data_IF_570505660077
#
_entry.id   IF_570505660077
#
_cell.length_a   1.000
_cell.length_b   1.000
_cell.length_c   1.000
_cell.angle_alpha   90.00
_cell.angle_beta   90.00
_cell.angle_gamma   90.00
#
_symmetry.space_group_name_H-M   'P 1'
#
loop_
_entity.id
_entity.type
_entity.pdbx_description
1 polymer ?
#
# COMPACT_ATOMS: atom_id res chain seq x y z
N UNK A 1 -15.67 17.78 -7.81
CA UNK A 1 -14.56 17.72 -6.42
C UNK A 1 -14.71 16.42 -5.84
N UNK A 2 -16.24 15.86 -5.40
CA UNK A 2 -16.71 14.53 -5.16
C UNK A 2 -16.33 13.41 -6.40
N UNK A 3 -16.36 14.12 -7.61
CA UNK A 3 -16.29 12.94 -8.80
C UNK A 3 -15.05 12.41 -8.52
N UNK A 4 -13.91 13.21 -8.75
CA UNK A 4 -12.39 12.96 -8.94
C UNK A 4 -12.25 11.79 -8.04
N UNK A 5 -12.81 12.02 -6.37
CA UNK A 5 -12.65 11.19 -5.30
C UNK A 5 -12.86 9.62 -5.44
N UNK A 6 -14.22 9.58 -6.19
CA UNK A 6 -15.32 8.62 -6.41
C UNK A 6 -14.37 7.76 -7.57
N UNK A 7 -13.91 8.22 -8.43
CA UNK A 7 -13.28 8.02 -9.21
C UNK A 7 -11.79 7.48 -8.97
N UNK A 8 -11.23 8.23 -8.41
CA UNK A 8 -9.30 8.11 -7.80
C UNK A 8 -10.02 6.53 -6.83
N UNK A 9 -10.88 6.46 -5.76
CA UNK A 9 -11.34 5.70 -4.90
C UNK A 9 -11.83 4.20 -5.68
N UNK A 10 -12.43 4.31 -6.72
CA UNK A 10 -12.62 3.18 -7.42
C UNK A 10 -11.20 2.49 -8.12
N UNK A 11 -10.36 3.41 -8.99
CA UNK A 11 -9.47 3.05 -9.38
C UNK A 11 -8.35 2.17 -8.71
N UNK A 12 -8.02 3.17 -7.28
CA UNK A 12 -7.55 2.62 -6.25
C UNK A 12 -7.72 1.03 -5.42
N UNK A 13 -9.04 1.30 -5.41
CA UNK A 13 -9.70 -0.11 -4.89
C UNK A 13 -9.41 -1.02 -5.82
N UNK A 14 -9.57 -0.92 -6.96
CA UNK A 14 -9.47 -2.26 -8.17
C UNK A 14 -7.84 -2.53 -7.88
N UNK A 15 -6.98 -1.57 -8.22
CA UNK A 15 -4.99 -1.97 -7.54
C UNK A 15 -5.24 -2.74 -6.67
N UNK A 16 -5.70 -1.99 -5.33
CA UNK A 16 -5.01 -3.11 -4.46
C UNK A 16 -5.49 -4.24 -4.05
N UNK A 17 -7.17 -4.23 -4.43
CA UNK A 17 -7.76 -5.72 -4.54
C UNK A 17 -6.99 -6.51 -5.32
N UNK A 18 -6.27 -6.21 -6.52
CA UNK A 18 -5.12 -6.93 -7.84
C UNK A 18 -4.29 -7.25 -7.35
N UNK A 19 -3.35 -6.05 -6.22
CA UNK A 19 -1.95 -6.37 -5.92
C UNK A 19 -1.80 -6.48 -4.23
N UNK A 20 -2.89 -6.79 -3.28
CA UNK A 20 -2.53 -7.22 -2.03
C UNK A 20 -1.59 -5.87 -1.90
N UNK A 21 -0.84 -5.03 -2.12
CA UNK A 21 0.01 -3.92 -1.18
C UNK A 21 -0.79 -2.62 -0.93
N UNK A 22 -1.12 -2.48 0.84
CA UNK A 22 -1.82 -2.01 0.91
C UNK A 22 -1.80 -0.42 0.67
N UNK A 23 -2.65 0.22 0.10
CA UNK A 23 -3.11 1.13 -0.88
C UNK A 23 -2.75 2.38 -0.49
N UNK A 24 -2.20 3.25 0.69
CA UNK A 24 -1.48 3.84 1.08
C UNK A 24 0.20 4.42 0.68
N UNK A 25 0.78 3.73 -0.55
CA UNK A 25 1.46 3.59 -1.71
C UNK A 25 1.16 4.91 -2.46
N UNK A 26 0.25 4.65 -3.52
CA UNK A 26 -0.72 4.99 -4.16
C UNK A 26 -1.56 6.32 -3.79
N UNK A 27 -2.39 5.79 -2.65
CA UNK A 27 -3.36 6.87 -2.13
C UNK A 27 -3.35 8.34 -1.52
N UNK A 28 -2.13 7.81 -0.37
CA UNK A 28 -1.12 9.26 -0.16
C UNK A 28 -0.79 10.01 -0.91
N UNK A 29 -0.12 10.13 -1.91
CA UNK A 29 0.36 11.03 -3.00
C UNK A 29 -0.64 11.55 -3.93
N UNK A 30 -1.45 10.51 -4.31
CA UNK A 30 -2.73 11.11 -4.33
C UNK A 30 -3.32 12.25 -3.86
N UNK A 31 -3.99 11.76 -3.14
CA UNK A 31 -4.77 12.73 -1.53
C UNK A 31 -3.87 13.82 -1.90
N UNK A 32 -2.34 14.10 -1.31
CA UNK A 32 -1.75 15.13 -1.29
C UNK A 32 -1.29 15.79 -2.41
N UNK A 33 -1.16 15.58 -3.39
CA UNK A 33 -1.05 16.03 -4.83
C UNK A 33 -2.38 16.83 -5.20
N UNK A 34 -3.58 16.00 -5.27
CA UNK A 34 -4.56 16.07 -5.76
C UNK A 34 -5.82 17.48 -4.86
N UNK A 35 -5.54 16.98 -3.56
CA UNK A 35 -6.35 17.93 -2.57
C UNK A 35 -5.42 18.90 -1.83
N UNK A 36 -4.32 19.03 -2.11
CA UNK A 36 -3.28 20.21 -1.18
C UNK A 36 -3.23 19.92 -0.02
N UNK A 37 -3.63 19.03 0.52
CA UNK A 37 -3.88 18.36 2.31
C UNK A 37 -2.63 18.28 2.71
N UNK A 38 -2.41 18.62 3.81
CA UNK A 38 -0.96 18.19 4.84
C UNK A 38 -0.98 16.67 4.72
N UNK A 39 0.32 16.25 5.06
CA UNK A 39 0.57 14.94 5.24
C UNK A 39 0.13 14.08 6.06
N UNK A 40 -0.17 14.68 7.35
CA UNK A 40 -0.54 14.02 8.24
C UNK A 40 -2.18 14.06 7.96
N UNK A 41 -2.49 15.01 7.55
CA UNK A 41 -4.50 14.52 7.02
C UNK A 41 -4.63 13.63 5.80
N UNK A 42 -3.70 13.58 4.77
CA UNK A 42 -3.52 12.56 3.60
C UNK A 42 -3.70 11.09 4.37
N UNK A 43 -2.35 11.13 5.56
CA UNK A 43 -2.60 9.76 5.69
C UNK A 43 -3.55 9.05 6.53
N UNK A 44 -4.04 10.59 7.53
CA UNK A 44 -5.50 9.53 7.99
C UNK A 44 -6.17 9.44 7.53
N UNK A 45 -6.80 10.11 5.98
CA UNK A 45 -7.45 10.19 5.49
C UNK A 45 -7.58 8.70 4.35
N UNK A 46 -6.77 8.50 3.59
CA UNK A 46 -6.13 7.26 3.33
C UNK A 46 -6.68 6.07 4.46
N UNK A 47 -6.09 5.63 5.46
CA UNK A 47 -6.40 4.68 6.41
C UNK A 47 -7.95 4.85 6.29
N UNK A 48 -8.59 5.88 6.88
CA UNK A 48 -9.95 6.00 6.81
C UNK A 48 -10.99 5.34 5.77
N UNK A 49 -10.11 5.38 4.19
CA UNK A 49 -11.00 5.12 2.94
C UNK A 49 -10.87 3.48 2.60
N UNK A 50 -9.18 3.46 3.29
CA UNK A 50 -9.32 1.82 2.82
C UNK A 50 -9.46 0.64 4.09
N UNK A 51 -9.64 1.04 5.36
CA UNK A 51 -10.25 0.38 6.56
C UNK A 51 -11.76 -0.43 6.00
N UNK A 52 -12.82 0.43 5.74
CA UNK A 52 -14.41 -0.22 5.26
C UNK A 52 -14.24 -1.44 3.98
N UNK A 53 -13.62 -0.81 3.10
CA UNK A 53 -13.83 -1.87 1.61
C UNK A 53 -12.78 -3.03 1.98
N UNK A 54 -11.77 -2.66 2.39
CA UNK A 54 -10.74 -3.88 2.19
C UNK A 54 -10.93 -4.61 3.76
N UNK A 55 -10.60 -4.20 4.51
CA UNK A 55 -10.60 -4.09 6.23
C UNK A 55 -11.99 -5.66 6.17
N UNK A 56 -13.15 -4.86 6.04
CA UNK A 56 -13.98 -6.20 6.11
C UNK A 56 -14.71 -6.56 4.99
N UNK A 57 -14.88 -5.37 3.72
CA UNK A 57 -14.80 -6.32 2.35
C UNK A 57 -14.27 -7.12 1.82
N UNK A 58 -13.23 -6.97 1.61
CA UNK A 58 -12.34 -7.73 0.91
C UNK A 58 -12.21 -9.27 1.86
N UNK A 59 -12.00 -9.12 3.33
CA UNK A 59 -11.71 -9.84 4.22
C UNK A 59 -12.61 -10.98 4.37
N UNK A 60 -14.09 -10.13 3.93
CA UNK A 60 -15.08 -10.96 4.26
C UNK A 60 -15.36 -12.34 2.91
N UNK A 61 -15.08 -11.64 1.90
CA UNK A 61 -15.04 -12.45 0.45
C UNK A 61 -13.95 -13.74 0.93
N UNK A 62 -12.51 -13.19 1.22
CA UNK A 62 -11.58 -14.37 1.05
C UNK A 62 -11.87 -15.08 2.29
N UNK A 63 -12.95 -14.81 3.63
CA UNK A 63 -12.96 -15.65 4.23
C UNK A 63 -14.11 -16.75 4.03
N UNK A 64 -14.94 -16.50 3.08
CA UNK A 64 -15.49 -17.02 2.29
C UNK A 64 -15.31 -18.49 1.84
N UNK A 65 -14.07 -18.23 0.61
CA UNK A 65 -13.24 -19.08 -0.23
C UNK A 65 -12.25 -19.66 0.63
N UNK A 66 -12.42 -19.73 2.03
CA UNK A 66 -11.09 -20.27 3.00
C UNK A 66 -9.83 -20.33 2.66
N UNK A 67 -9.42 -19.04 2.45
CA UNK A 67 -7.97 -18.62 2.33
C UNK A 67 -7.81 -18.17 3.04
N UNK A 68 -7.89 -18.22 3.94
CA UNK A 68 -7.70 -16.99 5.39
C UNK A 68 -7.39 -18.39 6.67
N UNK A 69 -5.69 -17.64 6.81
CA UNK A 69 -5.13 -18.36 7.84
C UNK A 69 -5.42 -17.88 9.32
N UNK A 70 -6.33 -17.68 10.15
CA UNK A 70 -6.95 -16.84 10.98
C UNK A 70 -5.94 -16.73 12.02
N UNK A 71 -5.26 -17.73 12.16
CA UNK A 71 -4.06 -17.94 13.10
C UNK A 71 -2.90 -16.97 12.85
N UNK A 72 -2.33 -17.23 11.58
CA UNK A 72 -1.26 -16.27 11.03
C UNK A 72 -1.72 -14.63 11.27
N UNK A 73 -3.28 -14.78 10.52
CA UNK A 73 -3.98 -13.41 10.60
C UNK A 73 -3.78 -12.48 11.59
N UNK A 74 -4.36 -13.21 12.82
CA UNK A 74 -4.50 -12.46 14.03
C UNK A 74 -3.01 -12.66 14.49
N UNK A 75 -2.48 -12.74 14.81
CA UNK A 75 -0.97 -13.13 15.18
C UNK A 75 -0.37 -11.57 14.51
N UNK A 76 -0.45 -11.33 12.79
CA UNK A 76 0.26 -10.35 12.20
C UNK A 76 -0.60 -9.34 12.22
N UNK A 77 -2.11 -9.35 12.93
CA UNK A 77 -2.66 -7.90 12.97
C UNK A 77 -2.48 -7.51 14.53
N UNK A 78 -2.55 -8.18 14.94
CA UNK A 78 -1.89 -7.90 16.65
C UNK A 78 -0.54 -7.01 16.55
N UNK A 79 0.39 -7.68 16.20
CA UNK A 79 1.96 -6.80 15.94
C UNK A 79 1.61 -5.61 14.69
N UNK A 80 0.45 -5.32 13.77
CA UNK A 80 0.82 -4.55 13.21
C UNK A 80 0.10 -2.89 13.59
N UNK A 81 -1.06 -4.02 14.87
CA UNK A 81 -2.49 -2.73 15.53
C UNK A 81 -0.41 -2.16 16.86
N UNK A 82 0.32 -2.86 17.03
CA UNK A 82 1.16 -2.43 18.09
C UNK A 82 2.16 -1.10 17.60
N UNK A 83 2.84 -1.84 16.33
CA UNK A 83 3.61 -1.69 15.49
C UNK A 83 3.32 0.15 14.62
N UNK A 84 1.69 0.04 14.03
CA UNK A 84 1.10 1.30 13.52
C UNK A 84 0.59 2.53 14.59
N UNK A 85 0.44 1.97 15.84
CA UNK A 85 -0.02 2.59 17.20
C UNK A 85 1.42 3.45 17.64
N UNK A 86 2.72 2.60 18.08
CA UNK A 86 3.96 3.10 18.47
C UNK A 86 4.53 3.83 16.87
N UNK A 87 4.38 3.74 16.13
CA UNK A 87 4.78 4.61 14.44
C UNK A 87 3.97 5.63 14.98
N UNK A 88 2.57 5.87 14.56
CA UNK A 88 2.04 7.28 15.05
C UNK A 88 2.17 7.67 16.43
N UNK A 89 2.90 7.26 17.31
CA UNK A 89 3.31 8.41 18.70
C UNK A 89 4.75 8.90 18.15
N UNK A 90 5.27 8.41 16.99
CA UNK A 90 6.43 9.14 16.80
C UNK A 90 6.49 9.73 15.66
N UNK A 91 5.69 9.66 14.26
CA UNK A 91 4.45 10.45 13.77
C UNK A 91 4.41 11.70 13.88
N UNK A 92 3.61 11.66 14.60
CA UNK A 92 2.43 12.71 15.14
C UNK A 92 3.33 14.09 15.41
N UNK A 93 4.46 14.12 16.38
CA UNK A 93 5.08 14.99 16.94
C UNK A 93 6.17 15.81 15.47
N UNK A 94 6.32 14.74 14.26
CA UNK A 94 7.15 15.36 13.65
C UNK A 94 6.43 16.24 12.35
N UNK A 95 7.18 17.13 11.93
CA UNK A 95 6.90 18.50 10.78
C UNK A 95 6.61 17.24 9.61
N UNK A 96 5.34 17.65 9.14
CA UNK A 96 5.11 17.82 7.87
C UNK A 96 5.96 17.27 7.13
N UNK A 97 7.02 18.43 6.43
CA UNK A 97 8.36 18.32 5.69
C UNK A 97 9.22 16.99 5.47
N UNK A 98 9.42 16.84 7.37
CA UNK A 98 10.22 15.67 7.79
C UNK A 98 9.42 14.13 7.26
N UNK A 99 8.19 14.38 7.43
CA UNK A 99 7.15 13.06 6.78
C UNK A 99 6.90 13.00 5.05
N UNK A 100 6.95 14.37 4.68
CA UNK A 100 6.47 13.95 3.39
C UNK A 100 8.28 13.34 2.84
N UNK A 101 9.16 13.96 3.56
CA UNK A 101 10.36 13.70 2.88
C UNK A 101 10.76 12.34 3.16
N UNK A 102 11.00 11.57 4.40
CA UNK A 102 10.40 10.10 4.56
C UNK A 102 9.78 9.34 3.66
N UNK A 103 8.80 9.89 3.81
CA UNK A 103 7.69 8.93 2.64
C UNK A 103 8.07 9.24 1.33
N UNK A 104 8.90 10.09 0.70
CA UNK A 104 9.75 9.71 -0.78
C UNK A 104 10.53 9.48 -0.72
N UNK A 105 11.77 9.72 0.14
CA UNK A 105 12.48 8.39 -0.08
C UNK A 105 12.27 6.70 0.42
N UNK A 106 11.14 6.44 1.25
CA UNK A 106 10.88 5.38 1.18
C UNK A 106 9.98 5.08 -0.49
N UNK A 107 9.53 5.64 -1.50
CA UNK A 107 8.96 6.04 -2.41
C UNK A 107 9.90 5.31 -3.18
N UNK A 108 11.27 5.75 -3.44
CA UNK A 108 12.20 6.00 -4.30
C UNK A 108 12.71 4.70 -3.76
N UNK A 109 13.16 4.20 -2.77
CA UNK A 109 13.59 2.55 -2.39
C UNK A 109 12.77 1.91 -2.96
N UNK A 110 11.44 1.82 -2.66
CA UNK A 110 10.41 0.85 -3.49
C UNK A 110 10.51 0.66 -4.51
N UNK A 111 10.47 1.73 -5.44
CA UNK A 111 10.83 2.22 -6.74
C UNK A 111 12.07 1.50 -7.13
N UNK A 112 13.36 1.86 -6.93
CA UNK A 112 14.81 1.05 -6.45
C UNK A 112 14.75 -0.13 -6.72
N UNK A 113 14.10 -1.02 -5.28
CA UNK A 113 14.01 -2.63 -5.41
C UNK A 113 12.82 -3.39 -5.98
N UNK A 114 12.17 -2.53 -6.46
CA UNK A 114 10.96 -2.99 -7.30
C UNK A 114 11.87 -3.20 -8.83
N UNK A 115 12.53 -1.71 -9.06
CA UNK A 115 13.20 -1.73 -10.43
C UNK A 115 14.71 -2.92 -10.42
N UNK A 116 14.97 -3.00 -9.60
CA UNK A 116 16.27 -4.37 -9.26
C UNK A 116 15.58 -5.74 -9.47
N UNK A 117 14.58 -5.90 -8.70
CA UNK A 117 13.82 -7.03 -8.52
C UNK A 117 13.26 -7.30 -10.41
N UNK A 118 12.69 -6.43 -10.86
CA UNK A 118 11.90 -6.70 -12.45
C UNK A 118 13.05 -6.75 -13.02
N UNK A 119 14.60 -6.31 -13.08
CA UNK A 119 15.73 -6.46 -13.91
C UNK A 119 16.32 -8.44 -13.48
N UNK A 120 16.36 -8.84 -12.31
CA UNK A 120 16.54 -9.73 -12.27
C UNK A 120 15.46 -11.11 -12.30
N UNK A 121 14.18 -10.45 -12.51
CA UNK A 121 13.29 -11.09 -13.18
C UNK A 121 13.40 -11.51 -14.68
N UNK A 122 13.41 -10.42 -15.47
CA UNK A 122 13.62 -9.76 -16.74
C UNK A 122 14.86 -10.59 -16.86
N UNK A 123 16.00 -10.72 -16.14
CA UNK A 123 17.78 -11.77 -16.71
C UNK A 123 16.84 -13.37 -16.42
N UNK A 124 16.02 -13.69 -15.83
CA UNK A 124 15.98 -15.02 -15.91
C UNK A 124 14.95 -15.61 -16.73
N UNK A 125 14.01 -14.61 -17.39
CA UNK A 125 13.16 -15.27 -18.24
C UNK A 125 14.10 -14.92 -19.88
N UNK A 126 15.16 -14.09 -20.25
CA UNK A 126 15.87 -13.75 -20.85
C UNK A 126 16.66 -15.13 -20.85
N UNK A 127 17.17 -15.98 -19.64
CA UNK A 127 17.89 -17.49 -19.45
C UNK A 127 17.13 -18.28 -19.72
N UNK A 128 15.80 -18.48 -19.31
CA UNK A 128 14.79 -19.61 -19.58
C UNK A 128 14.52 -19.94 -21.19
N UNK A 129 14.45 -18.67 -22.22
CA UNK A 129 14.05 -19.06 -23.62
C UNK A 129 15.57 -19.92 -24.41
N UNK A 130 16.66 -19.10 -23.39
CA UNK A 130 18.12 -19.45 -24.72
C UNK A 130 18.30 -21.16 -24.08
N UNK A 131 17.78 -21.55 -23.03
CA UNK A 131 17.82 -23.16 -21.98
C UNK A 131 17.03 -24.11 -23.25
N UNK A 132 15.77 -23.69 -24.10
CA UNK A 132 14.70 -23.94 -24.59
C UNK A 132 14.93 -24.43 -26.34
N UNK A 133 16.13 -23.84 -26.73
CA UNK A 133 16.29 -23.69 -28.12
C UNK A 133 17.86 -24.59 -28.28
N UNK A 134 18.21 -25.44 -26.78
CA UNK A 134 19.55 -26.30 -26.97
C UNK A 134 18.96 -27.58 -27.08
#
# INVERSE_FOLDING_TARGET
>A
MISIILLLGLVVGVLVGLLGIGGGVVLVPAIVYLLHVDQHLAQGTSLFILLPPTGLGALREYWKQGQVDLKAGILCALGMLLGAYAGSLVALPLPSRHLKGLFGCFLMLAALLLWRRARLEGGAAAGAEESACG
#
